data_IF_055368758489
#
_entry.id   IF_055368758489
#
_cell.length_a   1.000
_cell.length_b   1.000
_cell.length_c   1.000
_cell.angle_alpha   90.00
_cell.angle_beta   90.00
_cell.angle_gamma   90.00
#
_symmetry.space_group_name_H-M   'P 1'
#
loop_
_entity.id
_entity.type
_entity.pdbx_description
1 polymer ?
#
# COMPACT_ATOMS: atom_id res chain seq x y z
N UNK A 1 -5.37 8.40 10.48
CA UNK A 1 -7.41 9.06 10.41
C UNK A 1 -7.67 8.24 11.92
N UNK A 2 -8.52 8.96 12.45
CA UNK A 2 -9.60 8.15 13.58
C UNK A 2 -9.70 7.09 13.89
N UNK A 3 -10.75 6.59 12.29
CA UNK A 3 -11.19 5.12 12.20
C UNK A 3 -10.33 4.94 10.62
N UNK A 4 -10.92 3.35 10.96
CA UNK A 4 -10.21 2.64 9.31
C UNK A 4 -8.35 1.75 9.95
N UNK A 5 -8.09 1.35 9.20
CA UNK A 5 -6.76 0.44 9.54
C UNK A 5 -5.85 0.94 8.52
N UNK A 6 -4.75 1.11 9.20
CA UNK A 6 -3.57 2.03 8.54
C UNK A 6 -2.73 1.15 8.07
N UNK A 7 -2.31 1.00 7.09
CA UNK A 7 -1.43 -0.62 6.15
C UNK A 7 -0.27 1.01 5.69
N UNK A 8 0.97 0.01 6.20
CA UNK A 8 2.58 0.80 5.63
C UNK A 8 3.15 -0.43 4.59
N UNK A 9 2.60 -0.09 3.40
CA UNK A 9 3.51 -0.24 2.30
C UNK A 9 5.19 -0.21 1.54
N UNK A 10 5.57 -1.01 1.65
CA UNK A 10 7.43 -1.14 1.45
C UNK A 10 7.22 -1.04 0.19
N UNK A 11 8.18 -0.25 -1.05
CA UNK A 11 8.26 -0.26 -2.59
C UNK A 11 10.17 -1.01 -2.54
N UNK A 12 10.50 -2.02 -2.49
CA UNK A 12 11.59 -2.56 -2.36
C UNK A 12 12.03 -1.92 -4.18
N UNK A 13 12.62 -2.24 -4.64
CA UNK A 13 13.72 -1.96 -6.19
C UNK A 13 13.06 -2.75 -7.23
N UNK A 14 12.57 -3.74 -6.53
CA UNK A 14 11.97 -4.64 -7.43
C UNK A 14 10.29 -4.45 -7.62
N UNK A 15 9.51 -4.01 -6.71
CA UNK A 15 7.86 -4.03 -6.73
C UNK A 15 7.74 -2.72 -7.03
N UNK A 16 8.43 -1.54 -7.11
CA UNK A 16 8.13 0.00 -7.13
C UNK A 16 7.93 0.17 -8.53
N UNK A 17 8.38 -0.78 -9.74
CA UNK A 17 7.76 -0.09 -10.92
C UNK A 17 5.88 -1.20 -11.20
N UNK A 18 5.39 -1.77 -10.33
CA UNK A 18 4.24 -2.34 -10.54
C UNK A 18 3.53 -1.27 -9.72
N UNK A 19 1.98 -0.88 -10.71
CA UNK A 19 1.34 -0.29 -9.81
C UNK A 19 0.20 -0.72 -9.01
N UNK A 20 0.71 -1.46 -8.12
CA UNK A 20 0.05 -2.04 -6.88
C UNK A 20 -0.86 -1.66 -6.38
N UNK A 21 -0.94 0.00 -6.33
CA UNK A 21 -1.71 1.25 -5.71
C UNK A 21 -3.06 1.05 -6.51
N UNK A 22 -2.88 1.21 -7.98
CA UNK A 22 -3.79 1.64 -8.34
C UNK A 22 -4.56 0.38 -8.87
N UNK A 23 -3.87 -0.57 -9.08
CA UNK A 23 -4.65 -1.61 -9.69
C UNK A 23 -4.91 -2.36 -8.38
N UNK A 24 -4.70 -2.34 -7.32
CA UNK A 24 -5.32 -2.39 -5.88
C UNK A 24 -7.19 -2.07 -5.99
N UNK A 25 -6.79 -0.57 -5.94
CA UNK A 25 -8.29 0.43 -5.74
C UNK A 25 -9.53 -0.15 -6.93
N UNK A 26 -8.51 -0.25 -8.24
CA UNK A 26 -9.54 -0.52 -9.34
C UNK A 26 -10.38 -2.35 -9.30
N UNK A 27 -9.30 -3.56 -8.84
CA UNK A 27 -9.67 -4.50 -8.66
C UNK A 27 -10.48 -4.63 -7.89
N UNK A 28 -10.48 -4.23 -6.30
CA UNK A 28 -10.88 -4.31 -5.37
C UNK A 28 -12.09 -3.59 -5.53
N UNK A 29 -12.40 -2.46 -5.91
CA UNK A 29 -13.37 -1.63 -6.33
C UNK A 29 -13.56 -0.93 -4.89
N UNK A 30 -12.41 -0.05 -4.35
CA UNK A 30 -12.40 0.30 -3.09
C UNK A 30 -11.64 1.25 -3.19
N UNK A 31 -12.09 2.32 -2.46
CA UNK A 31 -11.00 3.83 -2.12
C UNK A 31 -10.61 3.22 -0.43
N UNK A 32 -9.05 4.04 -0.65
CA UNK A 32 -8.24 4.43 0.29
C UNK A 32 -7.76 5.51 0.17
N UNK A 33 -7.08 6.12 1.21
CA UNK A 33 -6.75 7.11 1.90
C UNK A 33 -5.08 7.33 1.97
N UNK A 34 -4.56 7.78 1.20
CA UNK A 34 -2.87 8.21 1.42
C UNK A 34 -2.96 8.81 2.47
N UNK A 35 -2.42 8.52 3.74
CA UNK A 35 -2.45 9.06 5.10
C UNK A 35 -0.98 10.32 4.69
N UNK A 36 0.09 9.78 4.61
CA UNK A 36 1.86 9.62 4.35
C UNK A 36 2.66 9.17 3.68
N UNK A 37 3.50 9.58 3.05
CA UNK A 37 4.60 8.12 2.78
C UNK A 37 5.32 9.02 2.31
N UNK A 38 6.68 8.46 2.12
CA UNK A 38 8.24 8.78 1.80
C UNK A 38 8.99 8.24 0.75
N UNK A 39 8.48 8.16 -0.34
CA UNK A 39 9.14 7.71 -1.55
C UNK A 39 10.73 8.70 -1.71
N UNK A 40 11.47 7.95 -2.20
CA UNK A 40 12.78 8.51 -3.11
C UNK A 40 13.50 8.09 -4.12
N UNK A 41 13.76 8.83 -5.07
CA UNK A 41 14.46 7.93 -6.46
C UNK A 41 16.30 7.70 -6.04
N UNK A 42 16.20 6.85 -5.85
CA UNK A 42 17.71 5.83 -5.90
C UNK A 42 18.05 5.39 -7.43
N UNK A 43 19.09 6.52 -7.40
CA UNK A 43 19.68 5.31 -8.58
C UNK A 43 18.87 5.38 -10.07
N UNK A 44 17.34 5.85 -10.47
CA UNK A 44 16.66 5.43 -11.36
C UNK A 44 15.10 4.92 -10.98
N UNK A 45 15.44 4.51 -9.47
CA UNK A 45 14.23 3.42 -8.45
C UNK A 45 13.86 4.29 -7.95
N UNK A 46 12.78 4.36 -7.66
CA UNK A 46 11.53 4.58 -6.63
C UNK A 46 11.44 3.76 -5.17
N UNK A 47 12.28 3.83 -4.34
CA UNK A 47 12.68 3.65 -3.20
C UNK A 47 12.02 4.15 -1.81
N UNK A 48 11.14 3.44 -0.75
CA UNK A 48 10.70 4.08 0.39
C UNK A 48 9.21 3.12 0.91
N UNK A 49 8.20 4.21 1.41
CA UNK A 49 7.06 3.56 2.16
C UNK A 49 6.09 4.86 1.34
N UNK A 50 4.65 4.04 1.77
CA UNK A 50 3.00 4.56 1.33
C UNK A 50 2.79 4.31 2.64
N UNK A 51 2.21 4.89 3.59
CA UNK A 51 0.95 4.58 4.69
C UNK A 51 -0.18 4.82 3.70
N UNK A 52 -1.20 3.96 3.82
CA UNK A 52 -2.39 3.82 3.51
C UNK A 52 -3.78 3.61 4.20
N UNK A 53 -4.42 4.15 4.45
CA UNK A 53 -5.70 3.91 5.39
C UNK A 53 -6.87 3.42 5.09
N UNK A 54 -7.29 2.19 5.33
CA UNK A 54 -8.16 1.32 4.57
C UNK A 54 -9.52 1.60 5.55
N UNK A 55 -10.46 1.00 5.22
CA UNK A 55 -11.61 0.68 6.25
C UNK A 55 -11.43 -0.46 7.13
N UNK A 56 -12.25 -1.10 7.88
CA UNK A 56 -11.81 -2.14 8.58
C UNK A 56 -12.88 -3.14 7.90
N UNK A 57 -13.81 -3.11 7.27
CA UNK A 57 -14.42 -4.18 6.55
C UNK A 57 -14.13 -4.56 5.54
N UNK A 58 -12.84 -3.51 5.03
CA UNK A 58 -11.99 -3.87 3.76
C UNK A 58 -10.53 -5.19 3.79
N UNK A 59 -10.25 -5.18 5.46
CA UNK A 59 -9.14 -5.50 6.00
C UNK A 59 -8.62 -6.40 4.71
N UNK A 60 -9.58 -7.68 5.14
CA UNK A 60 -9.05 -9.07 4.62
C UNK A 60 -8.67 -9.03 3.41
N UNK A 61 -9.48 -8.57 2.31
CA UNK A 61 -9.30 -8.70 1.05
C UNK A 61 -8.15 -7.87 0.72
N UNK A 62 -8.04 -6.54 1.75
CA UNK A 62 -6.88 -5.73 1.12
C UNK A 62 -5.85 -6.28 1.62
N UNK A 63 -5.57 -7.02 2.42
CA UNK A 63 -4.49 -8.08 3.09
C UNK A 63 -4.16 -9.20 2.06
N UNK A 64 -5.18 -9.45 1.72
CA UNK A 64 -5.09 -10.78 0.59
C UNK A 64 -4.62 -10.33 -0.62
N UNK A 65 -4.99 -9.14 -1.03
CA UNK A 65 -4.45 -9.16 -2.64
C UNK A 65 -3.09 -8.32 -2.03
N UNK A 66 -2.45 -7.30 -1.34
CA UNK A 66 -1.14 -7.49 -1.17
C UNK A 66 0.03 -8.44 -0.63
N UNK A 67 -0.24 -9.46 0.00
CA UNK A 67 0.15 -10.39 0.07
C UNK A 67 0.58 -10.91 -1.06
N UNK A 68 -0.23 -11.92 -2.00
CA UNK A 68 0.13 -12.16 -3.61
C UNK A 68 0.41 -11.19 -4.23
N UNK A 69 0.58 -9.84 -4.51
CA UNK A 69 1.28 -8.90 -4.91
C UNK A 69 2.67 -8.87 -5.06
N UNK A 70 3.45 -9.64 -3.16
CA UNK A 70 4.76 -9.41 -3.10
C UNK A 70 5.22 -8.29 -2.45
N UNK A 71 4.25 -7.31 -2.44
CA UNK A 71 5.07 -6.13 -1.61
C UNK A 71 4.76 -6.59 -0.26
N UNK A 72 6.14 -5.83 0.74
CA UNK A 72 6.37 -5.99 1.87
C UNK A 72 5.35 -4.75 2.74
N UNK A 73 4.53 -5.39 3.43
CA UNK A 73 3.90 -4.58 4.27
C UNK A 73 3.51 -5.21 5.63
N UNK A 74 2.95 -3.89 6.44
CA UNK A 74 3.14 -3.77 7.95
C UNK A 74 1.97 -2.92 8.28
N UNK A 75 0.95 -3.33 9.54
CA UNK A 75 -0.16 -2.75 10.18
C UNK A 75 0.63 -1.83 10.96
N UNK A 76 0.35 -0.16 10.47
CA UNK A 76 0.62 1.13 11.34
C UNK A 76 0.03 1.25 12.30
N UNK A 77 0.38 1.57 13.76
CA UNK A 77 -0.12 1.74 14.72
C UNK A 77 -0.50 3.73 14.67
#
# INVERSE_FOLDING_TARGET
>A
PEHGLNIKLYFPKEVAQNSVITHMARTLNIDFNIVWGKIEKLNGKALGNLVININEKDKDKVLDYIEKSGVLWEVAS
#
